data_IF_658040590056
#
_entry.id   IF_658040590056
#
_cell.length_a   1.000
_cell.length_b   1.000
_cell.length_c   1.000
_cell.angle_alpha   90.00
_cell.angle_beta   90.00
_cell.angle_gamma   90.00
#
_symmetry.space_group_name_H-M   'P 1'
#
loop_
_entity.id
_entity.type
_entity.pdbx_description
1 polymer ?
#
# COMPACT_ATOMS: atom_id res chain seq x y z
N UNK A 1 -12.90 10.91 -16.37
CA UNK A 1 -13.09 10.34 -14.78
C UNK A 1 -13.10 8.70 -14.41
N UNK A 2 -13.73 8.05 -14.66
CA UNK A 2 -13.83 7.08 -14.41
C UNK A 2 -12.79 6.15 -15.33
N UNK A 3 -12.57 5.95 -16.16
CA UNK A 3 -11.02 5.24 -16.67
C UNK A 3 -9.57 5.65 -16.07
N UNK A 4 -9.38 6.48 -15.08
CA UNK A 4 -8.00 7.40 -14.49
C UNK A 4 -8.30 6.68 -13.07
N UNK A 5 -9.30 7.07 -12.29
CA UNK A 5 -9.34 6.29 -11.13
C UNK A 5 -9.21 4.81 -11.34
N UNK A 6 -9.83 4.12 -12.30
CA UNK A 6 -9.34 2.73 -12.50
C UNK A 6 -8.20 2.12 -12.66
N UNK A 7 -7.47 2.81 -13.24
CA UNK A 7 -5.83 3.01 -13.27
C UNK A 7 -4.88 3.09 -12.15
N UNK A 8 -4.92 3.82 -10.82
CA UNK A 8 -4.93 3.65 -10.02
C UNK A 8 -5.12 2.46 -9.09
N UNK A 9 -6.22 1.95 -8.95
CA UNK A 9 -6.98 1.60 -8.36
C UNK A 9 -6.82 -0.12 -8.67
N UNK A 10 -6.44 -0.87 -9.76
CA UNK A 10 -6.39 -1.85 -9.94
C UNK A 10 -5.01 -2.83 -9.54
N UNK A 11 -4.51 -2.70 -8.95
CA UNK A 11 -3.30 -2.85 -7.90
C UNK A 11 -2.38 -2.95 -8.61
N UNK A 12 -2.39 -3.20 -10.60
CA UNK A 12 -1.54 -3.70 -11.43
C UNK A 12 0.02 -2.90 -11.82
N UNK A 13 -0.34 -1.40 -11.08
CA UNK A 13 1.04 -1.08 -11.33
C UNK A 13 2.29 -1.49 -10.98
N UNK A 14 2.65 -2.10 -10.36
CA UNK A 14 3.30 -3.32 -9.43
C UNK A 14 3.61 -4.47 -9.84
N UNK A 15 3.18 -4.94 -10.29
CA UNK A 15 2.44 -6.23 -10.77
C UNK A 15 4.17 -6.54 -11.65
N UNK A 16 4.32 -5.51 -12.70
CA UNK A 16 6.03 -5.98 -13.53
C UNK A 16 6.93 -5.55 -12.77
N UNK A 17 6.98 -5.12 -11.15
CA UNK A 17 8.47 -5.40 -10.65
C UNK A 17 8.02 -6.77 -9.62
N UNK A 18 7.20 -6.76 -9.21
CA UNK A 18 6.83 -8.19 -8.84
C UNK A 18 7.03 -9.23 -9.31
N UNK A 19 6.74 -9.04 -10.27
CA UNK A 19 6.97 -10.53 -11.30
C UNK A 19 8.32 -10.49 -11.97
N UNK A 20 9.31 -9.49 -11.61
CA UNK A 20 10.49 -9.59 -11.75
C UNK A 20 11.25 -9.83 -10.66
N UNK A 21 11.23 -9.44 -9.38
CA UNK A 21 11.89 -9.15 -8.73
C UNK A 21 11.34 -10.26 -7.26
N UNK A 22 11.69 -10.82 -6.70
CA UNK A 22 10.99 -11.51 -5.96
C UNK A 22 10.92 -10.60 -4.23
N UNK A 23 9.97 -10.38 -4.41
CA UNK A 23 9.70 -9.16 -2.90
C UNK A 23 8.38 -9.30 -2.26
N UNK A 24 8.29 -9.00 -1.53
CA UNK A 24 7.06 -8.49 -0.07
C UNK A 24 6.39 -7.42 -0.87
N UNK A 25 4.99 -7.19 -1.02
CA UNK A 25 4.39 -6.16 -1.34
C UNK A 25 3.74 -6.03 0.69
N UNK A 26 4.02 -5.08 1.24
CA UNK A 26 3.05 -4.49 2.77
C UNK A 26 2.40 -3.46 2.27
N UNK A 27 1.46 -3.16 2.62
CA UNK A 27 0.07 -2.07 2.77
C UNK A 27 0.18 -1.25 3.99
N UNK A 28 0.57 -0.28 4.26
CA UNK A 28 -0.04 0.32 5.74
C UNK A 28 -1.18 1.13 5.50
N UNK A 29 -1.83 0.82 6.17
CA UNK A 29 -3.50 1.51 5.89
C UNK A 29 -2.98 2.55 6.92
N UNK A 30 -3.69 3.55 6.15
CA UNK A 30 -3.97 4.59 7.34
C UNK A 30 -5.50 5.42 7.77
N UNK A 31 -5.98 5.31 6.93
CA UNK A 31 -7.34 6.01 6.23
C UNK A 31 -8.49 4.55 7.03
N UNK A 32 -8.42 3.56 7.19
CA UNK A 32 -9.09 2.86 7.98
C UNK A 32 -10.37 2.17 6.80
N UNK A 33 -11.07 0.92 7.65
CA UNK A 33 -12.65 0.69 6.75
C UNK A 33 -13.28 1.68 6.68
N UNK A 34 -13.67 2.66 7.68
CA UNK A 34 -14.88 3.90 7.80
C UNK A 34 -14.78 4.69 6.52
N UNK A 35 -13.33 4.42 6.19
CA UNK A 35 -12.74 6.44 5.56
C UNK A 35 -12.94 5.26 4.05
N UNK A 36 -12.51 4.70 4.06
CA UNK A 36 -12.23 3.34 2.64
C UNK A 36 -13.03 3.94 1.49
N UNK A 37 -12.28 3.89 0.14
CA UNK A 37 -12.66 4.83 -1.10
C UNK A 37 -12.74 3.15 -1.72
N UNK A 38 -12.95 2.21 -1.22
CA UNK A 38 -12.50 0.86 -2.09
C UNK A 38 -11.03 0.31 -2.21
N UNK A 39 -9.91 1.28 -1.73
CA UNK A 39 -8.53 0.90 -2.23
C UNK A 39 -7.88 -0.37 -0.94
N UNK A 40 -8.97 -0.51 0.49
CA UNK A 40 -8.47 -1.31 1.13
C UNK A 40 -8.72 -3.09 0.30
N UNK A 41 -9.56 -3.27 0.09
CA UNK A 41 -10.41 -4.12 -0.68
C UNK A 41 -9.11 -4.57 -1.79
N UNK A 42 -8.75 -3.48 -2.90
CA UNK A 42 -7.34 -3.47 -3.46
C UNK A 42 -6.57 -3.81 -2.58
N UNK A 43 -6.17 -3.21 -1.70
CA UNK A 43 -5.07 -3.36 -1.33
C UNK A 43 -5.03 -5.03 -0.44
N UNK A 44 -6.11 -5.23 0.37
CA UNK A 44 -6.30 -7.09 0.37
C UNK A 44 -5.89 -7.93 -0.61
N UNK A 45 -5.85 -7.88 -1.60
CA UNK A 45 -6.70 -8.36 -2.65
C UNK A 45 -4.93 -8.74 -3.38
N UNK A 46 -4.16 -7.85 -3.02
CA UNK A 46 -2.43 -7.48 -4.02
C UNK A 46 -1.72 -7.63 -3.26
N UNK A 47 -1.83 -7.14 -2.13
CA UNK A 47 -0.38 -7.06 -0.83
C UNK A 47 -0.19 -8.73 -0.02
N UNK A 48 0.59 -9.05 0.09
CA UNK A 48 1.23 -9.95 1.14
C UNK A 48 0.83 -9.80 2.43
N UNK A 49 0.83 -8.35 2.88
CA UNK A 49 0.13 -7.91 4.15
C UNK A 49 -0.01 -6.37 4.29
N UNK A 50 -1.33 -6.52 4.95
CA UNK A 50 -1.75 -5.14 5.05
C UNK A 50 -1.96 -4.92 6.90
N UNK A 51 -0.96 -3.81 6.89
CA UNK A 51 -0.87 -3.15 8.39
C UNK A 51 -1.74 -2.25 8.53
N UNK A 52 -2.95 -2.17 9.26
CA UNK A 52 -3.40 -0.98 9.75
C UNK A 52 -2.63 0.14 11.24
N UNK A 53 -2.32 1.16 10.57
CA UNK A 53 -2.21 2.16 11.19
C UNK A 53 -2.96 3.78 11.65
N UNK A 54 -3.23 4.24 12.86
CA UNK A 54 -4.20 5.12 12.84
C UNK A 54 -3.71 6.51 12.32
N UNK A 55 -3.66 6.99 11.09
CA UNK A 55 -3.19 8.10 11.01
C UNK A 55 -2.81 9.10 12.03
N UNK A 56 -1.70 9.51 12.41
CA UNK A 56 -1.33 10.53 12.93
C UNK A 56 -0.76 12.15 12.61
N UNK A 57 -0.65 12.54 11.35
CA UNK A 57 0.09 13.52 10.36
C UNK A 57 1.26 12.86 10.48
N UNK A 58 1.72 11.61 10.58
CA UNK A 58 3.27 11.54 10.81
C UNK A 58 3.61 10.16 9.32
N UNK A 59 3.93 10.89 8.14
CA UNK A 59 4.52 9.47 7.69
C UNK A 59 5.76 9.06 7.61
N UNK A 60 6.47 9.41 8.64
CA UNK A 60 7.36 8.39 8.97
C UNK A 60 7.29 7.27 9.84
N UNK A 61 6.15 8.16 10.97
CA UNK A 61 5.40 7.10 11.87
C UNK A 61 5.08 5.62 11.48
N UNK A 62 4.05 6.23 9.93
CA UNK A 62 3.36 4.57 9.45
C UNK A 62 4.15 4.03 8.25
N UNK A 63 5.49 4.47 7.97
CA UNK A 63 6.32 4.00 7.02
C UNK A 63 6.86 3.32 8.36
N UNK A 64 7.68 3.61 9.20
CA UNK A 64 7.98 2.54 10.22
C UNK A 64 7.85 1.61 10.74
N UNK A 65 6.30 1.18 10.70
CA UNK A 65 5.18 0.33 10.79
C UNK A 65 5.54 -0.50 9.90
N UNK A 66 5.47 -0.01 8.86
CA UNK A 66 5.69 -0.94 7.36
C UNK A 66 7.49 -1.40 7.54
N UNK A 67 8.11 -0.92 7.75
CA UNK A 67 9.57 -1.50 8.12
C UNK A 67 9.74 -2.49 9.03
N UNK A 68 8.77 -2.23 10.76
CA UNK A 68 9.06 -3.27 11.82
C UNK A 68 8.82 -4.71 11.18
N UNK A 69 7.72 -4.79 10.63
CA UNK A 69 7.06 -6.28 10.23
C UNK A 69 7.63 -6.65 8.59
N UNK A 70 8.82 -5.84 8.05
CA UNK A 70 8.94 -6.36 6.93
C UNK A 70 10.45 -6.97 7.12
N UNK A 71 11.14 -7.87 6.14
CA UNK A 71 11.60 -9.74 6.25
C UNK A 71 12.96 -8.78 5.42
N UNK A 72 12.59 -8.33 4.34
CA UNK A 72 13.47 -7.92 2.67
C UNK A 72 14.68 -7.13 3.18
N UNK A 73 16.14 -6.92 2.86
CA UNK A 73 16.86 -6.94 2.97
C UNK A 73 17.26 -5.50 2.54
N UNK A 74 16.28 -5.23 1.54
CA UNK A 74 16.24 -4.01 0.51
C UNK A 74 14.75 -3.25 0.38
N UNK A 75 14.75 -1.99 0.54
CA UNK A 75 12.98 -1.48 1.24
C UNK A 75 13.10 -0.30 -0.30
N UNK A 76 11.99 -0.09 -0.86
CA UNK A 76 11.45 0.29 -1.38
C UNK A 76 10.09 1.02 -0.94
N UNK A 77 10.19 2.32 -0.91
CA UNK A 77 9.18 2.76 -0.06
C UNK A 77 7.98 3.85 -1.06
N UNK A 78 6.80 3.52 -1.30
CA UNK A 78 5.69 4.58 -2.01
C UNK A 78 4.73 4.84 -0.96
N UNK A 79 4.41 6.18 -1.58
CA UNK A 79 3.25 6.44 -0.58
C UNK A 79 2.17 7.18 -1.45
N UNK A 80 1.11 7.00 -1.44
CA UNK A 80 -0.01 7.18 -2.34
C UNK A 80 -0.82 8.44 -1.62
N UNK A 81 -1.29 9.15 -2.19
CA UNK A 81 -1.49 10.43 -1.52
C UNK A 81 -3.28 10.69 -2.41
N UNK A 82 -4.35 10.63 -2.15
CA UNK A 82 -5.55 10.99 -2.49
C UNK A 82 -5.56 12.31 -2.40
N UNK A 83 -5.79 12.95 -3.75
CA UNK A 83 -6.13 14.58 -3.65
C UNK A 83 -7.79 14.86 -3.63
#
# INVERSE_FOLDING_TARGET
MRKEHDFWVNGNSLQPLLNQVSSELIIVDTVGQEQSDGSLAIAEKYADQVVHYKWNNDFAAARNVGLDVAKGEWFLFMMMMNG
#
